data_IF_020279162420
#
_entry.id   IF_020279162420
#
_cell.length_a   1.000
_cell.length_b   1.000
_cell.length_c   1.000
_cell.angle_alpha   90.00
_cell.angle_beta   90.00
_cell.angle_gamma   90.00
#
_symmetry.space_group_name_H-M   'P 1'
#
loop_
_entity.id
_entity.type
_entity.pdbx_description
1 polymer ?
#
# COMPACT_ATOMS: atom_id res chain seq x y z
N UNK A 1 14.13 -12.26 -19.64
CA UNK A 1 15.10 -13.05 -18.89
C UNK A 1 14.34 -13.31 -17.55
N UNK A 2 14.10 -14.78 -17.68
CA UNK A 2 13.33 -15.73 -16.39
C UNK A 2 14.25 -15.04 -15.37
N UNK A 3 13.21 -14.58 -14.36
CA UNK A 3 13.37 -13.71 -13.41
C UNK A 3 13.46 -15.10 -12.16
N UNK A 4 14.32 -15.58 -11.43
CA UNK A 4 14.36 -16.52 -10.51
C UNK A 4 13.75 -15.79 -9.20
N UNK A 5 13.13 -16.73 -8.11
CA UNK A 5 12.94 -16.12 -6.68
C UNK A 5 14.18 -15.74 -6.18
N UNK A 6 15.09 -15.38 -6.75
CA UNK A 6 16.52 -14.65 -5.48
C UNK A 6 16.32 -13.31 -5.98
N UNK A 7 15.34 -12.96 -6.71
CA UNK A 7 14.88 -11.13 -7.28
C UNK A 7 13.88 -10.98 -6.34
N UNK A 8 12.73 -12.00 -6.27
CA UNK A 8 11.35 -11.66 -5.32
C UNK A 8 11.68 -10.52 -4.55
N UNK A 9 13.02 -10.11 -3.66
CA UNK A 9 13.45 -8.82 -2.60
C UNK A 9 13.18 -7.98 -3.39
N UNK A 10 14.14 -7.75 -4.51
CA UNK A 10 14.29 -6.51 -5.39
C UNK A 10 12.75 -6.19 -6.43
N UNK A 11 12.42 -7.39 -6.71
CA UNK A 11 11.17 -6.74 -7.14
C UNK A 11 9.76 -6.34 -6.37
N UNK A 12 9.96 -6.99 -4.96
CA UNK A 12 8.93 -6.62 -4.51
C UNK A 12 9.33 -4.69 -3.77
N UNK A 13 10.51 -4.58 -3.92
CA UNK A 13 11.20 -3.31 -3.26
C UNK A 13 10.68 -2.27 -4.42
N UNK A 14 10.88 -2.86 -6.03
CA UNK A 14 10.74 -1.87 -7.01
C UNK A 14 9.05 -1.62 -6.64
N UNK A 15 8.22 -2.70 -6.66
CA UNK A 15 6.73 -2.68 -6.90
C UNK A 15 6.52 -1.62 -5.58
N UNK A 16 6.81 -1.91 -4.36
CA UNK A 16 6.46 -1.07 -3.32
C UNK A 16 7.29 0.38 -3.50
N UNK A 17 8.20 0.67 -4.23
CA UNK A 17 8.46 2.17 -4.54
C UNK A 17 8.17 2.60 -5.16
N UNK A 18 7.19 2.23 -6.61
CA UNK A 18 6.49 2.63 -7.55
C UNK A 18 5.34 2.67 -7.04
N UNK A 19 4.71 2.29 -6.11
CA UNK A 19 3.09 2.20 -5.29
C UNK A 19 3.59 3.67 -4.64
N UNK A 20 4.76 3.48 -3.84
CA UNK A 20 4.50 4.65 -3.05
C UNK A 20 4.95 6.44 -3.85
N UNK A 21 5.68 5.86 -4.71
CA UNK A 21 5.95 7.63 -5.52
C UNK A 21 4.43 7.70 -6.44
N UNK A 22 3.99 6.99 -6.52
CA UNK A 22 2.34 7.00 -7.26
C UNK A 22 1.77 7.80 -6.51
N UNK A 23 1.58 7.23 -4.73
CA UNK A 23 0.32 7.59 -4.14
C UNK A 23 0.79 8.83 -3.07
N UNK A 24 2.58 8.77 -3.27
CA UNK A 24 2.80 10.50 -2.56
C UNK A 24 2.08 11.42 -3.37
N UNK A 25 2.64 11.78 -4.68
CA UNK A 25 1.94 12.21 -5.60
C UNK A 25 0.15 12.77 -5.23
N UNK A 26 -0.23 11.83 -5.09
CA UNK A 26 -1.82 11.74 -4.69
C UNK A 26 -2.01 12.25 -3.48
N UNK A 27 -1.10 12.17 -2.42
CA UNK A 27 -0.99 12.96 -1.21
C UNK A 27 -1.26 14.75 -1.49
N UNK A 28 -0.19 14.55 -2.62
CA UNK A 28 0.71 16.19 -2.43
C UNK A 28 -0.72 17.30 -2.68
N UNK A 29 -1.52 15.85 -3.69
CA UNK A 29 -2.32 16.91 -4.56
C UNK A 29 -3.79 16.88 -3.69
N UNK A 30 -3.55 16.02 -3.30
CA UNK A 30 -4.99 16.02 -1.62
C UNK A 30 -4.67 17.07 -1.15
N UNK A 31 -3.09 17.22 -0.22
CA UNK A 31 -3.09 18.74 0.88
C UNK A 31 -3.70 19.78 -0.16
N UNK A 32 -2.96 19.85 -1.33
CA UNK A 32 -3.57 21.43 -1.74
C UNK A 32 -5.21 21.35 -1.90
N UNK A 33 -6.14 20.31 -2.39
CA UNK A 33 -7.11 20.33 -2.51
C UNK A 33 -7.83 20.74 -1.15
N UNK A 34 -6.89 20.19 0.12
CA UNK A 34 -7.55 20.70 1.62
C UNK A 34 -7.18 21.59 1.96
N UNK A 35 -6.36 22.53 1.42
CA UNK A 35 -6.44 23.48 1.91
C UNK A 35 -6.91 24.78 1.18
N UNK A 36 -7.30 24.75 0.05
CA UNK A 36 -8.06 25.37 -0.92
C UNK A 36 -9.23 25.40 -0.56
N UNK A 37 -10.23 24.20 -0.06
CA UNK A 37 -11.79 23.50 -0.19
C UNK A 37 -11.84 24.02 1.68
N UNK A 38 -11.16 24.13 2.29
CA UNK A 38 -11.13 23.80 3.90
C UNK A 38 -11.65 25.64 4.44
N UNK A 39 -11.78 26.64 3.61
CA UNK A 39 -12.42 27.84 3.75
C UNK A 39 -13.68 27.58 3.33
N UNK A 40 -14.51 27.04 2.84
CA UNK A 40 -15.77 26.82 2.32
C UNK A 40 -16.71 25.63 2.67
N UNK A 41 -16.36 24.53 3.61
CA UNK A 41 -16.70 23.37 3.47
C UNK A 41 -15.98 22.87 5.12
N UNK A 42 -16.89 22.50 5.73
CA UNK A 42 -16.71 21.75 7.42
C UNK A 42 -15.27 20.81 6.89
N UNK A 43 -14.17 21.21 7.87
CA UNK A 43 -12.93 20.36 7.76
C UNK A 43 -13.45 18.80 8.17
N UNK A 44 -13.96 18.20 8.22
CA UNK A 44 -14.37 16.40 8.99
C UNK A 44 -14.77 16.36 7.54
N UNK A 45 -16.11 16.72 7.06
CA UNK A 45 -16.92 16.29 5.94
C UNK A 45 -15.53 16.26 4.77
N UNK A 46 -14.85 17.63 4.46
CA UNK A 46 -13.81 16.83 3.57
C UNK A 46 -12.43 16.59 4.02
N UNK A 47 -12.05 16.47 4.80
CA UNK A 47 -11.24 15.15 5.82
C UNK A 47 -11.79 13.75 5.16
N UNK A 48 -12.85 13.30 5.52
CA UNK A 48 -13.24 11.72 5.35
C UNK A 48 -13.42 11.67 3.91
N UNK A 49 -13.75 13.12 3.45
CA UNK A 49 -14.17 12.88 1.30
C UNK A 49 -12.44 12.97 0.83
N UNK A 50 -12.11 13.23 1.05
CA UNK A 50 -10.49 13.13 0.92
C UNK A 50 -9.82 12.20 1.04
N UNK A 51 -9.94 11.34 2.12
CA UNK A 51 -9.35 9.57 2.55
C UNK A 51 -10.36 8.73 1.65
N UNK A 52 -11.61 8.96 1.57
CA UNK A 52 -11.89 8.15 0.70
C UNK A 52 -11.62 7.87 -0.53
N UNK A 53 -11.52 9.43 -1.21
CA UNK A 53 -10.63 9.42 -2.55
C UNK A 53 -9.51 8.60 -2.91
N UNK A 54 -8.86 9.03 -1.47
CA UNK A 54 -7.30 8.27 -2.05
C UNK A 54 -7.41 6.85 -1.76
N UNK A 55 -8.35 6.34 -0.36
CA UNK A 55 -8.82 4.90 -0.71
C UNK A 55 -9.15 4.62 -2.33
N UNK A 56 -9.83 4.93 -2.37
CA UNK A 56 -10.37 4.20 -4.61
C UNK A 56 -9.02 4.93 -5.04
N UNK A 57 -7.96 5.61 -5.49
CA UNK A 57 -6.63 6.26 -5.86
C UNK A 57 -6.02 4.74 -5.46
N UNK A 58 -5.39 4.39 -4.61
CA UNK A 58 -4.73 3.22 -3.74
C UNK A 58 -5.23 2.33 -4.25
N UNK A 59 -6.33 1.70 -4.20
CA UNK A 59 -6.63 0.52 -4.90
C UNK A 59 -6.80 0.41 -6.50
N UNK A 60 -6.68 1.12 -7.13
CA UNK A 60 -6.58 1.24 -8.58
C UNK A 60 -4.95 1.38 -9.02
N UNK A 61 -4.26 1.87 -8.24
CA UNK A 61 -2.49 2.01 -8.31
C UNK A 61 -2.48 0.96 -8.28
N UNK A 62 -2.32 0.28 -6.80
CA UNK A 62 -1.79 -0.95 -6.66
C UNK A 62 -2.17 -2.04 -7.77
N UNK A 63 -3.55 -2.11 -8.03
CA UNK A 63 -3.77 -2.95 -8.63
C UNK A 63 -3.20 -3.03 -9.99
N UNK A 64 -3.17 -1.72 -10.88
CA UNK A 64 -2.29 -1.52 -11.96
C UNK A 64 -0.87 -1.88 -12.37
N UNK A 65 -0.02 -1.59 -10.69
CA UNK A 65 0.86 -1.92 -10.86
C UNK A 65 0.88 -3.58 -10.67
N UNK A 66 0.22 -4.34 -10.20
CA UNK A 66 0.53 -5.49 -10.02
C UNK A 66 -0.17 -6.28 -11.07
N UNK A 67 -1.39 -5.29 -12.26
CA UNK A 67 -1.70 -6.01 -13.53
C UNK A 67 0.14 -6.01 -14.32
N UNK A 68 0.59 -5.09 -14.21
CA UNK A 68 2.19 -4.36 -15.30
C UNK A 68 2.97 -6.02 -14.81
N UNK A 69 3.07 -6.01 -13.56
CA UNK A 69 4.02 -7.17 -12.98
C UNK A 69 3.84 -8.37 -13.87
N UNK A 70 2.88 -8.89 -13.39
CA UNK A 70 1.72 -10.10 -13.69
C UNK A 70 2.09 -10.52 -15.06
N UNK A 71 2.10 -9.37 -16.32
CA UNK A 71 2.20 -9.20 -17.49
C UNK A 71 3.74 -8.81 -18.16
N UNK A 72 4.03 -8.76 -17.44
CA UNK A 72 5.70 -8.79 -17.67
C UNK A 72 6.37 -10.30 -17.50
N UNK A 73 5.97 -10.82 -16.95
CA UNK A 73 6.61 -12.41 -16.26
C UNK A 73 5.41 -13.38 -15.98
N UNK A 74 5.68 -14.44 -16.57
CA UNK A 74 4.98 -15.51 -16.27
C UNK A 74 5.27 -16.65 -14.93
N UNK A 75 6.14 -16.35 -13.88
CA UNK A 75 6.48 -16.09 -12.74
C UNK A 75 5.54 -15.63 -11.96
N UNK A 76 5.16 -14.65 -12.29
CA UNK A 76 3.63 -13.92 -11.52
C UNK A 76 2.41 -13.70 -12.11
N UNK A 77 2.08 -14.88 -12.97
CA UNK A 77 0.71 -15.32 -13.68
C UNK A 77 -0.38 -15.34 -12.45
N UNK A 78 -0.12 -15.85 -11.56
CA UNK A 78 -0.99 -15.98 -10.58
C UNK A 78 -0.86 -15.50 -9.38
N UNK A 79 -0.35 -14.13 -9.00
CA UNK A 79 -0.37 -13.27 -8.25
C UNK A 79 -1.49 -12.15 -8.51
N UNK A 80 -2.31 -12.29 -9.34
CA UNK A 80 -3.81 -11.37 -9.54
C UNK A 80 -4.55 -12.20 -9.08
N UNK A 81 -5.99 -12.36 -8.21
CA UNK A 81 -6.97 -13.08 -8.10
C UNK A 81 -7.61 -13.57 -9.82
N UNK A 82 -7.73 -14.55 -9.76
CA UNK A 82 -8.70 -14.96 -11.20
C UNK A 82 -10.29 -14.50 -10.67
N UNK A 83 -10.80 -14.13 -10.08
CA UNK A 83 -12.45 -13.99 -9.62
C UNK A 83 -13.08 -13.61 -11.27
N UNK A 84 -14.49 -14.23 -11.97
CA UNK A 84 -14.90 -13.72 -13.09
C UNK A 84 -15.32 -12.16 -12.96
N UNK A 85 -15.22 -11.70 -11.45
CA UNK A 85 -15.87 -10.35 -10.95
C UNK A 85 -14.38 -9.06 -11.66
N UNK A 86 -14.96 -8.29 -12.26
CA UNK A 86 -13.64 -7.46 -12.78
C UNK A 86 -13.25 -6.48 -11.61
N UNK A 87 -14.04 -5.83 -10.80
CA UNK A 87 -14.32 -5.11 -9.39
C UNK A 87 -13.34 -5.84 -8.12
N UNK A 88 -13.65 -6.99 -7.90
CA UNK A 88 -13.59 -8.12 -7.05
C UNK A 88 -11.95 -8.13 -6.55
N UNK A 89 -11.11 -8.20 -7.75
CA UNK A 89 -9.52 -8.44 -7.72
C UNK A 89 -8.57 -7.41 -7.68
N UNK A 90 -9.05 -5.92 -7.78
CA UNK A 90 -8.66 -5.20 -7.23
C UNK A 90 -8.87 -4.75 -5.65
N UNK A 91 -9.70 -5.22 -5.23
CA UNK A 91 -9.89 -4.67 -3.45
C UNK A 91 -9.89 -6.05 -2.64
N UNK A 92 -9.35 -7.07 -3.39
CA UNK A 92 -9.05 -8.62 -3.02
C UNK A 92 -7.43 -8.25 -2.67
N UNK A 93 -6.66 -7.94 -3.47
CA UNK A 93 -5.24 -7.04 -3.09
C UNK A 93 -5.13 -6.36 -2.57
N UNK A 94 -5.58 -5.07 -2.84
CA UNK A 94 -5.84 -4.30 -1.38
C UNK A 94 -6.21 -4.23 -0.37
N UNK A 95 -6.94 -5.52 -0.14
CA UNK A 95 -6.86 -6.02 1.56
C UNK A 95 -6.25 -6.74 1.94
N UNK A 96 -5.71 -7.99 1.04
CA UNK A 96 -4.59 -8.94 1.64
C UNK A 96 -3.30 -7.68 1.84
N UNK A 97 -2.81 -6.92 1.18
CA UNK A 97 -1.71 -5.72 1.56
C UNK A 97 -1.83 -5.27 3.06
N UNK A 98 -3.45 -4.65 2.84
CA UNK A 98 -3.63 -3.94 4.21
C UNK A 98 -3.53 -4.89 5.25
N UNK A 99 -4.27 -5.91 5.08
CA UNK A 99 -4.25 -7.19 6.20
C UNK A 99 -2.90 -7.39 6.70
N UNK A 100 -1.56 -7.85 5.91
CA UNK A 100 -0.40 -8.15 6.15
C UNK A 100 0.00 -6.92 7.12
N UNK A 101 -0.05 -5.88 6.52
CA UNK A 101 0.18 -4.63 6.62
C UNK A 101 -0.18 -4.27 8.46
N UNK A 102 -1.11 -4.34 8.41
CA UNK A 102 -1.94 -4.27 9.91
C UNK A 102 -1.07 -5.06 10.75
N UNK A 103 -0.91 -6.29 10.57
CA UNK A 103 -0.40 -7.59 11.57
C UNK A 103 0.98 -7.32 11.74
N UNK A 104 1.72 -6.78 10.88
CA UNK A 104 3.13 -6.46 11.17
C UNK A 104 3.07 -4.81 11.98
N UNK A 105 2.19 -3.82 11.48
CA UNK A 105 1.65 -2.53 12.39
C UNK A 105 1.57 -2.49 13.65
N UNK A 106 0.69 -2.71 13.61
CA UNK A 106 0.25 -2.98 15.15
C UNK A 106 0.95 -3.22 16.31
N UNK A 107 1.99 -4.35 16.33
CA UNK A 107 3.19 -4.54 16.90
C UNK A 107 3.76 -3.44 17.27
N UNK A 108 4.73 -3.34 15.97
CA UNK A 108 5.54 -2.19 15.60
C UNK A 108 5.09 -0.84 16.94
N UNK A 109 3.85 -0.23 16.23
CA UNK A 109 3.60 1.18 17.52
C UNK A 109 3.35 0.23 18.70
N UNK A 110 2.36 -0.53 18.94
CA UNK A 110 2.61 -1.01 20.21
C UNK A 110 3.77 -0.35 21.16
N UNK A 111 5.16 -1.19 20.72
CA UNK A 111 6.36 -1.24 20.99
C UNK A 111 6.53 0.57 20.90
N UNK A 112 6.72 1.23 20.03
CA UNK A 112 7.21 2.51 20.03
C UNK A 112 6.28 3.72 20.92
N UNK A 113 5.19 3.53 21.24
CA UNK A 113 3.67 3.66 22.22
C UNK A 113 4.16 3.44 23.25
N UNK A 114 4.91 2.51 24.17
CA UNK A 114 5.01 2.00 24.87
C UNK A 114 6.71 2.52 25.81
N UNK A 115 7.75 2.70 24.68
CA UNK A 115 8.73 3.61 25.22
C UNK A 115 8.52 4.93 25.31
N UNK A 116 8.17 5.48 23.78
CA UNK A 116 7.84 7.20 23.55
C UNK A 116 6.56 7.57 24.20
N UNK A 117 6.09 7.08 24.91
CA UNK A 117 5.02 7.41 25.57
C UNK A 117 4.54 8.65 24.92
N UNK A 118 4.12 8.62 23.72
CA UNK A 118 3.15 9.76 22.81
C UNK A 118 4.15 11.16 22.91
N UNK A 119 5.52 10.74 22.52
CA UNK A 119 6.33 12.06 22.20
C UNK A 119 6.03 12.42 20.67
N UNK A 120 7.14 13.58 20.29
CA UNK A 120 6.50 14.18 18.87
C UNK A 120 7.71 12.74 17.71
N UNK A 121 9.13 12.83 18.15
CA UNK A 121 9.86 11.74 17.95
C UNK A 121 8.96 10.21 18.08
N UNK A 122 8.30 9.89 19.06
CA UNK A 122 7.56 8.66 18.42
C UNK A 122 6.69 8.47 17.26
N UNK A 123 5.86 9.69 17.29
CA UNK A 123 5.01 9.83 16.07
C UNK A 123 5.42 9.73 14.74
N UNK A 124 6.61 10.63 14.39
CA UNK A 124 7.65 10.64 13.74
C UNK A 124 8.23 9.21 13.39
N UNK A 125 8.77 8.38 13.97
CA UNK A 125 9.09 7.15 13.71
C UNK A 125 7.42 6.18 13.36
N UNK A 126 6.53 6.37 14.26
CA UNK A 126 5.54 5.60 13.59
C UNK A 126 4.76 5.99 12.47
N UNK A 127 5.17 7.07 12.17
CA UNK A 127 4.67 7.63 10.55
C UNK A 127 5.80 6.64 9.19
N UNK A 128 7.33 6.95 9.92
CA UNK A 128 8.00 6.07 9.13
C UNK A 128 7.76 4.63 8.78
N UNK A 129 7.25 3.72 10.14
CA UNK A 129 7.01 2.62 9.72
C UNK A 129 5.50 2.40 9.55
N UNK A 130 4.78 2.61 9.20
CA UNK A 130 3.71 2.95 8.58
C UNK A 130 4.02 2.82 6.65
N UNK A 131 5.31 3.76 6.29
CA UNK A 131 5.69 3.33 5.04
C UNK A 131 6.01 2.68 4.92
N UNK A 132 6.90 2.26 5.58
CA UNK A 132 8.34 0.78 5.89
C UNK A 132 6.75 -0.37 5.59
N UNK A 133 6.37 -0.48 6.37
CA UNK A 133 5.48 -1.96 5.99
C UNK A 133 5.11 -2.41 4.70
N UNK A 134 4.48 -1.73 4.30
CA UNK A 134 4.30 -1.54 2.95
C UNK A 134 5.27 -2.50 2.22
N UNK A 135 6.22 -2.52 2.60
CA UNK A 135 7.40 -3.64 1.59
C UNK A 135 6.90 -4.83 1.80
N UNK A 136 7.31 -5.29 3.56
CA UNK A 136 7.29 -6.80 3.69
C UNK A 136 5.79 -7.15 3.63
N UNK A 137 4.93 -6.66 3.67
CA UNK A 137 3.35 -6.58 2.97
C UNK A 137 3.26 -7.07 1.59
N UNK A 138 3.97 -6.18 0.44
CA UNK A 138 3.93 -6.29 -0.77
C UNK A 138 4.69 -8.07 -1.33
N UNK A 139 6.07 -8.10 -0.40
CA UNK A 139 6.56 -9.06 -0.38
C UNK A 139 6.65 -10.80 0.07
N UNK A 140 5.55 -10.16 1.37
CA UNK A 140 4.92 -11.41 1.62
C UNK A 140 3.87 -12.35 0.90
N UNK A 141 2.55 -10.94 0.51
CA UNK A 141 1.64 -11.36 -1.04
C UNK A 141 2.40 -11.95 -2.01
N UNK A 142 3.70 -11.96 -3.14
CA UNK A 142 4.28 -12.17 -3.76
C UNK A 142 4.55 -13.13 -3.49
N UNK A 143 5.14 -13.83 -2.16
CA UNK A 143 5.98 -14.80 -2.07
C UNK A 143 4.66 -16.25 -1.22
N UNK A 144 3.60 -15.80 -1.32
CA UNK A 144 2.50 -16.52 -1.15
C UNK A 144 1.86 -16.85 -2.39
N UNK A 145 2.10 -16.45 -3.32
CA UNK A 145 1.08 -16.54 -4.39
C UNK A 145 2.43 -16.92 -5.64
N UNK A 146 3.66 -17.16 -5.55
CA UNK A 146 4.86 -17.50 -6.21
C UNK A 146 5.65 -19.31 -5.69
N UNK A 147 4.71 -19.32 -4.37
CA UNK A 147 5.07 -20.66 -3.74
C UNK A 147 4.61 -21.80 -4.06
N UNK A 148 3.37 -21.72 -4.91
CA UNK A 148 2.52 -22.67 -5.40
C UNK A 148 2.62 -23.00 -6.59
N UNK A 149 3.55 -23.03 -6.95
CA UNK A 149 4.18 -23.92 -8.32
C UNK A 149 6.02 -24.76 -7.45
#
# INVERSE_FOLDING_TARGET
MAIKGKDLPDIAFKLWSTICLKLFLVIIISVFIFFKAAYYINEIWLFVTIFLIFILFSIIVIYKEFKKLSLKNEYFKHVLPSYGFIGLNPLLIYLSLTWRALLLLIPLISIVVFFSQGSIIGRIIVIILEFLVGYPSIYWYLKSKTKLG
#
